data_IF_762227841314
#
_entry.id   IF_762227841314
#
_cell.length_a   1.000
_cell.length_b   1.000
_cell.length_c   1.000
_cell.angle_alpha   90.00
_cell.angle_beta   90.00
_cell.angle_gamma   90.00
#
_symmetry.space_group_name_H-M   'P 1'
#
loop_
_entity.id
_entity.type
_entity.pdbx_description
1 polymer ?
#
# COMPACT_ATOMS: atom_id res chain seq x y z
N UNK A 1 9.36 74.54 -30.18
CA UNK A 1 10.04 73.76 -28.86
C UNK A 1 9.02 73.59 -27.56
N UNK A 2 8.10 71.96 -27.83
CA UNK A 2 7.53 71.83 -26.95
C UNK A 2 8.40 70.57 -26.13
N UNK A 3 8.67 71.32 -24.77
CA UNK A 3 8.75 70.00 -23.85
C UNK A 3 7.86 69.35 -23.31
N UNK A 4 8.15 68.07 -23.95
CA UNK A 4 7.21 66.66 -22.85
C UNK A 4 7.42 66.87 -21.50
N UNK A 5 6.16 67.00 -21.37
CA UNK A 5 5.94 66.27 -19.94
C UNK A 5 5.87 64.26 -20.06
N UNK A 6 7.23 64.38 -18.86
CA UNK A 6 7.14 62.34 -18.98
C UNK A 6 6.41 62.44 -17.52
N UNK A 7 5.54 61.87 -17.42
CA UNK A 7 4.62 60.99 -16.20
C UNK A 7 5.70 60.65 -15.35
N UNK A 8 6.11 60.49 -14.47
CA UNK A 8 6.86 59.87 -13.67
C UNK A 8 5.74 58.49 -13.35
N UNK A 9 6.10 57.50 -13.86
CA UNK A 9 5.77 55.85 -13.54
C UNK A 9 6.69 55.84 -12.01
N UNK A 10 5.79 56.53 -11.12
CA UNK A 10 6.28 55.45 -10.11
C UNK A 10 5.19 55.05 -9.67
N UNK A 11 4.92 53.46 -10.23
CA UNK A 11 4.15 52.32 -9.87
C UNK A 11 4.93 51.18 -9.29
N UNK A 12 5.86 51.72 -8.57
CA UNK A 12 6.31 50.96 -7.38
C UNK A 12 5.35 50.72 -6.27
N UNK A 13 4.85 49.24 -6.02
CA UNK A 13 4.22 49.11 -4.54
C UNK A 13 3.26 47.69 -4.93
N UNK A 14 3.70 46.55 -4.72
CA UNK A 14 3.20 45.27 -4.12
C UNK A 14 3.70 45.34 -2.69
N UNK A 15 4.01 46.40 -2.01
CA UNK A 15 4.48 45.82 -0.53
C UNK A 15 3.95 47.59 -0.36
N UNK A 16 2.56 47.45 0.45
CA UNK A 16 1.83 48.05 1.89
C UNK A 16 1.62 46.95 2.38
N UNK A 17 2.44 46.36 3.66
CA UNK A 17 2.16 45.52 4.18
C UNK A 17 0.85 45.56 5.41
N UNK A 18 0.56 46.45 5.46
CA UNK A 18 -0.84 47.00 4.79
C UNK A 18 -2.19 46.66 4.49
N UNK A 19 -1.58 46.60 2.88
CA UNK A 19 -2.61 45.52 1.97
C UNK A 19 -2.40 44.00 1.97
N UNK A 20 -1.21 43.39 2.40
CA UNK A 20 -1.06 42.16 2.92
C UNK A 20 -2.00 41.37 3.84
N UNK A 21 -1.90 42.53 5.03
CA UNK A 21 -2.63 42.38 6.47
C UNK A 21 -4.00 42.58 6.19
N UNK A 22 -4.30 43.01 5.36
CA UNK A 22 -6.28 42.96 4.95
C UNK A 22 -6.90 42.31 4.14
N UNK A 23 -5.83 41.67 3.12
CA UNK A 23 -6.51 40.57 2.10
C UNK A 23 -5.72 39.20 3.19
N UNK A 24 -4.96 39.24 3.52
CA UNK A 24 -4.89 37.80 4.51
C UNK A 24 -6.12 37.49 5.80
N UNK A 25 -6.73 39.18 6.68
CA UNK A 25 -7.56 38.88 7.35
C UNK A 25 -8.80 38.48 6.75
N UNK A 26 -9.20 39.23 5.81
CA UNK A 26 -10.43 39.20 5.05
C UNK A 26 -10.41 37.64 3.92
N UNK A 27 -9.17 37.08 3.91
CA UNK A 27 -9.27 35.43 3.30
C UNK A 27 -9.33 34.98 4.37
N UNK A 28 -8.81 34.90 5.50
CA UNK A 28 -8.74 34.17 6.80
C UNK A 28 -10.39 34.28 7.41
N UNK A 29 -11.03 35.44 7.41
CA UNK A 29 -12.00 35.72 7.59
C UNK A 29 -13.08 34.42 7.38
N UNK A 30 -13.07 34.76 5.51
CA UNK A 30 -14.13 34.12 4.90
C UNK A 30 -13.90 32.67 5.09
N UNK A 31 -12.33 32.37 4.95
CA UNK A 31 -12.07 30.75 5.06
C UNK A 31 -12.43 30.04 6.35
N UNK A 32 -12.89 30.60 7.39
CA UNK A 32 -13.23 30.45 9.08
C UNK A 32 -14.67 30.33 8.91
N UNK A 33 -15.40 31.56 8.74
CA UNK A 33 -16.43 32.15 9.05
C UNK A 33 -17.45 31.19 7.88
N UNK A 34 -17.32 31.36 6.37
CA UNK A 34 -17.80 30.85 5.42
C UNK A 34 -17.54 29.78 4.79
N UNK A 35 -16.45 29.18 4.54
CA UNK A 35 -15.75 28.07 4.24
C UNK A 35 -15.66 26.84 5.67
N UNK A 36 -15.57 27.08 6.82
CA UNK A 36 -15.66 26.32 7.94
C UNK A 36 -14.81 25.87 8.33
N UNK A 37 -13.48 26.18 7.69
CA UNK A 37 -12.13 25.72 7.69
C UNK A 37 -11.40 25.95 9.10
N UNK A 38 -10.56 24.73 10.02
CA UNK A 38 -9.67 25.07 10.53
C UNK A 38 -8.71 26.23 10.58
N UNK A 39 -8.62 27.09 11.71
CA UNK A 39 -7.75 28.04 11.63
C UNK A 39 -6.70 27.94 11.38
N UNK A 40 -5.78 26.74 11.65
CA UNK A 40 -4.41 25.90 11.24
C UNK A 40 -4.55 25.64 9.51
N UNK A 41 -5.92 24.87 9.09
CA UNK A 41 -6.35 24.95 7.87
C UNK A 41 -6.04 26.14 6.86
N UNK A 42 -6.60 27.39 7.34
CA UNK A 42 -7.25 28.43 6.78
C UNK A 42 -5.67 28.89 6.78
N UNK A 43 -4.73 28.81 7.67
CA UNK A 43 -3.14 29.33 7.74
C UNK A 43 -2.49 28.54 6.69
N UNK A 44 -2.32 27.75 6.66
CA UNK A 44 -1.68 26.86 5.38
C UNK A 44 -1.96 27.09 4.03
N UNK A 45 -3.62 27.88 4.04
CA UNK A 45 -4.37 27.61 2.79
C UNK A 45 -3.79 29.35 2.46
N UNK A 46 -3.60 30.16 3.03
CA UNK A 46 -3.21 31.68 3.03
C UNK A 46 -1.41 31.60 2.39
N UNK A 47 -0.85 30.68 3.25
CA UNK A 47 0.63 30.55 2.57
C UNK A 47 0.72 29.86 0.91
N UNK A 48 -0.01 29.37 0.82
CA UNK A 48 0.10 28.70 -0.74
C UNK A 48 -0.20 29.52 -1.44
N UNK A 49 -1.51 30.43 -1.18
CA UNK A 49 -2.45 31.18 -1.92
C UNK A 49 -1.60 32.44 -2.26
N UNK A 50 -0.81 32.85 -1.05
CA UNK A 50 0.42 34.04 -1.22
C UNK A 50 1.45 34.12 -1.92
N UNK A 51 2.10 32.51 -2.04
CA UNK A 51 3.32 32.05 -2.96
C UNK A 51 2.52 31.96 -4.61
N UNK A 52 1.36 31.87 -4.87
CA UNK A 52 0.45 31.64 -6.08
C UNK A 52 0.59 32.80 -6.34
N UNK A 53 0.34 33.59 -5.25
CA UNK A 53 -0.38 35.45 -6.03
C UNK A 53 1.30 35.52 -6.67
N UNK A 54 2.55 35.91 -5.62
CA UNK A 54 3.71 36.65 -5.71
C UNK A 54 4.11 35.58 -7.07
N UNK A 55 3.37 34.60 -7.53
CA UNK A 55 4.13 34.05 -8.85
C UNK A 55 3.20 33.98 -9.93
N UNK A 56 2.42 34.74 -9.40
CA UNK A 56 1.26 35.75 -10.85
C UNK A 56 1.84 36.90 -11.17
N UNK A 57 2.16 37.73 -10.03
CA UNK A 57 2.06 39.62 -9.83
C UNK A 57 3.26 39.55 -10.52
N UNK A 58 4.71 38.76 -10.99
CA UNK A 58 5.55 38.65 -11.29
C UNK A 58 5.08 38.56 -13.05
N UNK A 59 4.10 38.13 -13.49
CA UNK A 59 3.61 38.48 -14.85
C UNK A 59 2.65 39.27 -15.34
N UNK A 60 2.47 40.17 -14.31
CA UNK A 60 1.20 41.36 -15.23
C UNK A 60 0.95 42.00 -13.77
N UNK A 61 1.15 43.45 -13.62
CA UNK A 61 0.45 44.44 -12.53
C UNK A 61 -0.49 44.69 -13.13
N UNK A 62 -1.51 43.83 -12.37
CA UNK A 62 -2.78 44.11 -12.36
C UNK A 62 -3.28 45.42 -11.18
N UNK A 63 -4.24 46.43 -11.24
CA UNK A 63 -3.63 47.73 -10.24
C UNK A 63 -5.31 48.19 -9.95
N UNK A 64 -6.06 47.00 -9.57
CA UNK A 64 -7.77 47.39 -9.02
C UNK A 64 -7.71 46.24 -8.41
N UNK A 65 -8.64 46.33 -6.57
CA UNK A 65 -8.59 45.99 -5.81
C UNK A 65 -9.54 44.76 -5.99
N UNK A 66 -10.79 45.24 -6.76
CA UNK A 66 -11.94 44.14 -6.90
C UNK A 66 -11.41 42.92 -7.39
N UNK A 67 -10.41 43.34 -9.12
CA UNK A 67 -9.75 42.14 -10.01
C UNK A 67 -8.94 41.40 -8.77
N UNK A 68 -8.37 42.09 -8.15
CA UNK A 68 -6.89 41.46 -6.90
C UNK A 68 -8.13 40.47 -5.92
N UNK A 69 -9.00 40.81 -5.43
CA UNK A 69 -10.02 39.67 -4.49
C UNK A 69 -10.93 38.88 -5.25
N UNK A 70 -11.37 38.70 -6.49
CA UNK A 70 -11.77 37.96 -7.33
C UNK A 70 -10.93 36.99 -7.69
N UNK A 71 -9.33 37.41 -8.81
CA UNK A 71 -8.52 36.73 -8.48
C UNK A 71 -7.80 35.69 -7.05
N UNK A 72 -8.09 36.03 -5.64
CA UNK A 72 -7.56 35.72 -4.83
C UNK A 72 -8.71 34.39 -4.35
N UNK A 73 -9.83 34.66 -4.89
CA UNK A 73 -10.91 34.19 -4.31
C UNK A 73 -10.46 32.77 -5.13
N UNK A 74 -10.66 33.15 -6.42
CA UNK A 74 -10.50 31.73 -7.39
C UNK A 74 -9.27 31.24 -7.31
N UNK A 75 -8.13 31.74 -6.62
CA UNK A 75 -7.30 30.54 -6.19
C UNK A 75 -7.20 30.40 -4.98
N UNK A 76 -8.17 30.64 -4.36
CA UNK A 76 -8.46 29.93 -2.72
C UNK A 76 -9.16 28.94 -2.87
N UNK A 77 -10.35 28.65 -4.07
CA UNK A 77 -11.27 27.77 -4.71
C UNK A 77 -10.56 26.65 -4.93
N UNK A 78 -9.82 26.78 -5.95
CA UNK A 78 -8.33 25.88 -6.55
C UNK A 78 -7.85 24.94 -5.16
N UNK A 79 -7.27 25.71 -4.29
CA UNK A 79 -6.54 25.28 -3.10
C UNK A 79 -7.43 24.53 -2.51
N UNK A 80 -8.62 25.18 -2.04
CA UNK A 80 -9.77 24.07 -1.65
C UNK A 80 -10.01 22.70 -2.21
N UNK A 81 -10.00 22.79 -3.45
CA UNK A 81 -10.70 21.61 -4.04
C UNK A 81 -9.42 20.47 -4.31
N UNK A 82 -8.41 21.02 -4.31
CA UNK A 82 -7.07 20.39 -4.16
C UNK A 82 -6.68 19.76 -3.03
N UNK A 83 -6.50 20.38 -1.72
CA UNK A 83 -6.63 20.29 -0.39
C UNK A 83 -8.48 19.03 -0.22
N UNK A 84 -8.93 18.87 -0.52
CA UNK A 84 -10.04 18.27 -0.57
C UNK A 84 -9.85 16.74 -1.05
N UNK A 85 -9.67 16.89 -2.12
CA UNK A 85 -9.18 16.02 -3.21
C UNK A 85 -7.81 15.47 -2.76
N UNK A 86 -6.79 15.68 -2.07
CA UNK A 86 -5.90 15.16 -1.56
C UNK A 86 -6.76 14.47 0.54
N UNK A 87 -7.27 14.75 0.90
CA UNK A 87 -7.76 14.30 2.12
C UNK A 87 -8.35 13.06 1.83
N UNK A 88 -9.32 13.49 0.91
CA UNK A 88 -10.18 11.78 -0.25
C UNK A 88 -9.62 10.97 -0.03
N UNK A 89 -7.95 10.88 -0.35
CA UNK A 89 -7.16 10.10 -0.63
C UNK A 89 -6.13 9.53 0.55
N UNK A 90 -6.24 10.25 1.39
CA UNK A 90 -5.79 9.83 3.00
C UNK A 90 -6.67 9.73 3.81
N UNK A 91 -7.79 9.42 3.92
CA UNK A 91 -8.92 8.85 5.22
C UNK A 91 -9.57 10.44 5.77
N UNK A 92 -9.87 11.39 5.03
CA UNK A 92 -9.94 12.61 5.53
C UNK A 92 -9.27 13.63 5.80
N UNK A 93 -7.69 12.97 6.59
CA UNK A 93 -6.55 13.66 6.77
C UNK A 93 -5.42 14.78 6.29
N UNK A 94 -5.33 15.65 7.02
CA UNK A 94 -4.47 16.51 6.10
C UNK A 94 -3.12 15.89 6.62
N UNK A 95 -1.79 16.36 5.80
CA UNK A 95 -0.94 16.08 6.15
C UNK A 95 -0.18 16.17 7.94
N UNK A 96 -0.41 17.75 8.49
CA UNK A 96 -0.56 17.96 9.49
C UNK A 96 -1.16 16.87 10.83
N UNK A 97 -2.34 16.58 10.66
CA UNK A 97 -3.45 15.93 11.07
C UNK A 97 -3.27 14.30 11.31
N UNK A 98 -2.44 14.01 10.18
CA UNK A 98 -1.62 12.69 10.07
C UNK A 98 -0.61 12.37 10.64
N UNK A 99 -0.02 13.72 11.02
CA UNK A 99 1.54 13.71 11.37
C UNK A 99 1.26 13.22 13.05
N UNK A 100 -0.18 14.49 13.15
CA UNK A 100 -0.40 14.75 14.99
C UNK A 100 -0.75 12.99 15.27
N UNK A 101 -1.47 12.77 14.81
CA UNK A 101 -1.45 10.98 14.94
C UNK A 101 -0.95 10.10 14.84
N UNK A 102 -0.09 9.97 13.85
CA UNK A 102 0.88 9.27 13.77
C UNK A 102 2.18 9.53 14.95
N UNK A 103 2.52 10.37 15.24
CA UNK A 103 2.82 10.52 16.59
C UNK A 103 2.21 10.36 17.98
N UNK A 104 1.14 10.73 18.07
CA UNK A 104 0.35 10.03 19.55
C UNK A 104 -0.13 8.56 19.02
N UNK A 105 0.06 7.47 17.88
CA UNK A 105 0.31 6.50 18.01
C UNK A 105 1.12 5.78 18.97
N UNK A 106 2.43 6.08 18.60
CA UNK A 106 3.26 5.96 19.74
C UNK A 106 3.06 5.94 21.03
N UNK A 107 2.18 6.99 21.47
CA UNK A 107 1.56 6.90 23.10
C UNK A 107 0.84 5.62 23.69
N UNK A 108 -0.19 5.31 22.71
CA UNK A 108 -1.10 4.40 22.60
C UNK A 108 -2.49 4.70 21.88
N UNK A 109 -2.15 5.87 21.50
CA UNK A 109 -3.53 6.85 20.85
C UNK A 109 -3.97 6.28 19.53
N UNK A 110 -4.94 4.84 19.83
CA UNK A 110 -5.48 4.58 18.72
C UNK A 110 -6.55 5.21 17.99
N UNK A 111 -6.76 6.25 17.57
CA UNK A 111 -7.41 7.80 16.88
C UNK A 111 -7.21 7.60 15.74
N UNK A 112 -6.29 7.29 15.12
CA UNK A 112 -5.82 6.97 13.91
C UNK A 112 -6.28 5.65 13.02
N UNK A 113 -5.81 4.64 13.64
CA UNK A 113 -6.84 3.50 13.32
C UNK A 113 -8.17 3.61 13.27
N UNK A 114 -9.25 3.92 14.43
CA UNK A 114 -10.70 4.27 14.47
C UNK A 114 -10.67 5.29 13.30
N UNK A 115 -10.04 6.26 12.39
CA UNK A 115 -10.11 7.04 11.27
C UNK A 115 -10.44 6.36 10.16
N UNK A 116 -9.26 5.19 9.80
CA UNK A 116 -8.80 4.37 9.21
C UNK A 116 -10.50 2.86 8.51
N UNK A 117 -10.38 2.90 10.19
CA UNK A 117 -11.49 1.65 10.18
C UNK A 117 -12.63 2.22 9.46
N UNK A 118 -13.64 4.00 10.15
CA UNK A 118 -14.50 4.42 9.71
C UNK A 118 -14.57 4.48 8.15
N UNK A 119 -13.56 5.51 7.49
CA UNK A 119 -13.60 5.89 6.44
C UNK A 119 -13.11 4.96 5.37
N UNK A 120 -12.61 4.00 5.24
CA UNK A 120 -11.97 3.11 4.45
C UNK A 120 -12.01 1.85 4.27
N UNK A 121 -12.37 1.08 5.60
CA UNK A 121 -12.57 -0.59 5.37
C UNK A 121 -13.41 -1.33 4.56
N UNK A 122 -14.61 -0.64 5.01
CA UNK A 122 -15.96 -1.19 3.83
C UNK A 122 -15.27 -1.00 2.61
N UNK A 123 -15.25 -0.06 2.35
CA UNK A 123 -14.65 0.30 0.66
C UNK A 123 -13.37 -0.92 0.48
N UNK A 124 -12.76 -1.04 1.32
CA UNK A 124 -11.13 -1.85 0.70
C UNK A 124 -12.16 -3.22 0.71
N UNK A 125 -13.10 -3.80 1.79
CA UNK A 125 -13.54 -5.07 1.52
C UNK A 125 -14.22 -5.33 0.41
N UNK A 126 -15.37 -4.07 -0.12
CA UNK A 126 -16.34 -4.03 -1.56
C UNK A 126 -15.39 -4.35 -2.43
N UNK A 127 -13.74 -3.86 -2.46
CA UNK A 127 -12.52 -3.59 -3.39
C UNK A 127 -12.65 -5.33 -3.81
N UNK A 128 -11.60 -5.53 -2.37
CA UNK A 128 -11.42 -7.24 -2.73
C UNK A 128 -12.54 -8.59 -3.69
N UNK A 129 -13.95 -7.97 -2.67
CA UNK A 129 -14.80 -8.90 -3.64
C UNK A 129 -14.86 -8.44 -4.70
N UNK A 130 -15.33 -7.27 -5.20
CA UNK A 130 -15.54 -6.92 -6.59
C UNK A 130 -14.14 -7.46 -7.43
N UNK A 131 -13.18 -7.41 -7.33
CA UNK A 131 -11.62 -7.21 -7.78
C UNK A 131 -11.55 -8.54 -8.18
N UNK A 132 -11.23 -9.60 -6.69
CA UNK A 132 -10.90 -10.77 -6.73
C UNK A 132 -11.45 -11.49 -6.37
N UNK A 133 -13.44 -11.66 -6.43
CA UNK A 133 -14.36 -12.74 -5.89
C UNK A 133 -14.02 -12.59 -4.71
N UNK A 134 -13.15 -12.23 -3.77
CA UNK A 134 -13.31 -13.14 -2.10
C UNK A 134 -14.72 -12.69 -1.49
N UNK A 135 -14.62 -13.90 -0.88
CA UNK A 135 -15.66 -13.72 0.10
C UNK A 135 -16.05 -12.81 0.81
N UNK A 136 -17.13 -13.02 1.84
CA UNK A 136 -17.05 -11.75 2.70
C UNK A 136 -16.46 -11.97 3.43
N UNK A 137 -15.82 -12.83 4.43
CA UNK A 137 -14.87 -13.11 5.42
C UNK A 137 -13.59 -13.18 5.16
N UNK A 138 -13.59 -13.61 3.77
CA UNK A 138 -11.41 -13.28 3.03
C UNK A 138 -11.53 -12.19 2.67
N UNK A 139 -12.33 -11.36 2.60
CA UNK A 139 -12.36 -10.23 2.28
C UNK A 139 -12.43 -8.87 3.80
N UNK A 140 -12.66 -9.81 4.84
CA UNK A 140 -12.66 -8.68 6.54
C UNK A 140 -11.34 -9.23 6.84
N UNK A 141 -10.83 -10.46 6.99
CA UNK A 141 -9.44 -11.11 7.58
C UNK A 141 -8.55 -10.41 6.37
N UNK A 142 -8.21 -10.48 5.50
CA UNK A 142 -7.38 -9.58 4.58
C UNK A 142 -7.52 -7.90 4.75
N UNK A 143 -8.48 -7.17 5.04
CA UNK A 143 -8.63 -6.16 5.73
C UNK A 143 -8.12 -5.81 6.70
N UNK A 144 -8.50 -6.56 7.97
CA UNK A 144 -8.42 -6.87 8.67
C UNK A 144 -6.70 -6.78 9.41
N UNK A 145 -6.38 -7.69 9.03
CA UNK A 145 -4.87 -8.19 8.38
C UNK A 145 -4.39 -7.07 8.16
N UNK A 146 -4.68 -6.41 6.97
CA UNK A 146 -4.00 -4.86 6.73
C UNK A 146 -3.56 -3.49 7.75
N UNK A 147 -5.00 -3.71 8.31
CA UNK A 147 -5.34 -2.51 9.21
C UNK A 147 -4.16 -2.55 10.50
N UNK A 148 -4.07 -4.06 10.80
CA UNK A 148 -3.25 -4.16 11.95
C UNK A 148 -1.64 -3.89 11.58
N UNK A 149 -1.40 -4.42 9.99
CA UNK A 149 0.11 -4.17 9.50
C UNK A 149 0.19 -2.69 9.06
N UNK A 150 -0.64 -2.04 8.57
CA UNK A 150 -0.80 -0.58 8.37
C UNK A 150 -0.26 0.47 9.38
N UNK A 151 -1.19 -0.16 11.09
CA UNK A 151 -0.81 0.72 12.26
C UNK A 151 0.82 0.55 12.79
N UNK A 152 0.73 -1.11 12.16
CA UNK A 152 2.56 -1.40 13.33
C UNK A 152 3.31 -0.54 12.04
N UNK A 153 3.48 -0.48 10.98
CA UNK A 153 4.08 0.52 9.83
C UNK A 153 4.13 2.06 10.23
N UNK A 154 2.82 2.19 10.49
CA UNK A 154 2.92 3.97 10.77
C UNK A 154 3.37 4.44 11.69
N UNK A 155 3.63 3.75 13.37
CA UNK A 155 4.26 4.16 14.03
C UNK A 155 5.27 3.79 14.10
N UNK A 156 6.17 2.72 12.93
CA UNK A 156 7.47 2.46 12.97
C UNK A 156 8.02 3.65 12.22
N UNK A 157 7.32 4.38 11.37
CA UNK A 157 7.55 5.60 10.27
C UNK A 157 7.62 5.32 9.01
N UNK A 158 7.47 3.80 8.48
CA UNK A 158 7.69 2.85 7.53
C UNK A 158 6.69 3.71 6.44
N UNK A 159 5.25 4.35 6.82
CA UNK A 159 4.30 4.76 5.80
C UNK A 159 4.23 6.97 6.19
N UNK A 160 4.54 7.20 4.77
CA UNK A 160 4.53 8.25 4.83
C UNK A 160 3.12 9.09 4.22
N UNK A 161 2.96 10.57 4.19
CA UNK A 161 1.36 10.67 4.15
C UNK A 161 2.08 10.93 2.65
N UNK A 162 0.43 10.66 2.29
CA UNK A 162 0.70 10.36 0.30
C UNK A 162 -0.43 9.03 0.09
N UNK A 163 -1.59 8.78 -0.85
CA UNK A 163 -2.27 8.35 -1.03
C UNK A 163 -2.73 6.92 -0.23
N UNK A 164 -2.89 7.30 0.87
CA UNK A 164 -2.74 6.21 1.96
C UNK A 164 -3.96 5.29 1.67
N UNK A 165 -5.21 5.50 1.11
CA UNK A 165 -6.24 4.62 0.41
C UNK A 165 -5.84 3.80 -0.63
N UNK A 166 -4.78 3.88 -1.32
CA UNK A 166 -4.18 3.16 -2.60
C UNK A 166 -3.38 2.18 -1.74
N UNK A 167 -2.07 2.30 -1.02
CA UNK A 167 -1.64 1.97 -0.19
C UNK A 167 -1.91 0.77 0.48
N UNK A 168 -3.17 1.03 1.26
CA UNK A 168 -4.03 0.07 2.33
C UNK A 168 -4.73 -0.95 0.74
N UNK A 169 -5.37 -0.56 0.18
CA UNK A 169 -6.16 -1.39 -0.90
C UNK A 169 -4.86 -1.85 -1.52
N UNK A 170 -3.83 -1.86 -1.44
CA UNK A 170 -2.84 -2.65 -2.39
C UNK A 170 -1.76 -3.42 -1.20
N UNK A 171 -2.28 -3.27 -0.43
CA UNK A 171 -1.79 -4.10 1.00
C UNK A 171 -2.52 -5.03 1.23
N UNK A 172 -3.77 -4.51 1.59
CA UNK A 172 -4.73 -5.97 1.70
C UNK A 172 -4.98 -6.84 0.22
N UNK A 173 -4.71 -6.54 -1.30
CA UNK A 173 -4.92 -7.29 -2.16
C UNK A 173 -3.59 -8.36 -2.13
N UNK A 174 -2.57 -7.50 -1.46
CA UNK A 174 -1.25 -8.61 -1.28
C UNK A 174 -1.42 -9.81 -0.39
N UNK A 175 -2.40 -9.42 0.74
CA UNK A 175 -2.50 -10.23 1.70
C UNK A 175 -2.87 -11.55 1.37
N UNK A 176 -4.21 -10.79 0.73
CA UNK A 176 -5.47 -11.74 0.07
C UNK A 176 -4.89 -12.79 -1.24
N UNK A 177 -3.66 -12.41 -2.10
CA UNK A 177 -3.17 -13.82 -3.17
C UNK A 177 -1.87 -14.12 -2.16
N UNK A 178 -1.37 -13.77 -1.12
CA UNK A 178 -0.57 -14.90 -0.96
C UNK A 178 -0.91 -15.52 0.24
N UNK A 179 -1.76 -15.41 1.04
CA UNK A 179 -2.14 -15.95 2.27
C UNK A 179 -3.64 -16.66 1.92
N UNK A 180 -3.99 -16.14 2.09
CA UNK A 180 -5.73 -16.45 1.91
C UNK A 180 -6.23 -16.98 0.60
N UNK A 181 -5.82 -16.91 -0.67
CA UNK A 181 -6.11 -17.45 -1.45
C UNK A 181 -5.14 -18.46 -2.11
N UNK A 182 -4.12 -18.72 -1.62
CA UNK A 182 -3.03 -19.77 -1.17
C UNK A 182 -3.86 -21.04 -0.20
N UNK A 183 -4.25 -20.64 1.14
CA UNK A 183 -5.04 -21.18 2.06
C UNK A 183 -6.14 -21.88 1.63
N UNK A 184 -7.27 -21.55 1.07
CA UNK A 184 -8.25 -21.93 0.06
C UNK A 184 -7.79 -22.31 -1.10
N UNK A 185 -6.54 -22.51 -1.65
CA UNK A 185 -5.74 -23.81 -2.67
C UNK A 185 -6.05 -24.91 -2.24
N UNK A 186 -5.09 -25.03 -1.13
CA UNK A 186 -5.09 -25.84 0.12
C UNK A 186 -5.81 -26.33 0.92
N UNK A 187 -6.90 -26.00 1.30
CA UNK A 187 -7.92 -26.30 1.40
C UNK A 187 -9.35 -26.53 0.80
N UNK A 188 -9.32 -26.34 -0.23
CA UNK A 188 -10.02 -26.66 -1.35
C UNK A 188 -9.53 -27.82 -1.75
N UNK A 189 -8.16 -28.42 -2.13
CA UNK A 189 -7.26 -29.23 -2.21
C UNK A 189 -7.53 -30.52 -1.07
N UNK A 190 -7.86 -30.08 0.11
CA UNK A 190 -8.25 -30.89 1.51
C UNK A 190 -9.08 -31.14 1.92
N UNK A 191 -11.05 -30.40 0.86
CA UNK A 191 -11.44 -30.78 1.65
C UNK A 191 -12.54 -31.62 0.33
N UNK A 192 -11.85 -31.31 -0.75
CA UNK A 192 -11.79 -32.55 -2.01
C UNK A 192 -11.50 -34.00 -1.53
N UNK A 193 -12.17 -34.61 -0.39
CA UNK A 193 -12.30 -36.24 -0.58
C UNK A 193 -12.01 -36.96 -2.12
N UNK A 194 -11.51 -36.18 -2.80
CA UNK A 194 -10.88 -37.35 -3.90
C UNK A 194 -9.98 -38.20 -3.40
N UNK A 195 -10.77 -39.16 -2.79
CA UNK A 195 -10.30 -40.60 -2.98
C UNK A 195 -10.33 -40.71 -4.49
N UNK A 196 -8.74 -40.34 -5.17
CA UNK A 196 -8.76 -40.85 -6.60
C UNK A 196 -9.01 -42.04 -6.27
N UNK A 197 -10.10 -42.18 -7.77
CA UNK A 197 -9.96 -43.16 -8.31
C UNK A 197 -8.79 -43.87 -8.26
N UNK A 198 -8.77 -45.30 -7.83
CA UNK A 198 -7.40 -45.83 -8.24
C UNK A 198 -7.13 -46.02 -9.46
N UNK A 199 -6.07 -45.06 -9.47
CA UNK A 199 -4.80 -45.01 -10.79
C UNK A 199 -4.69 -46.93 -10.79
N UNK A 200 -4.82 -47.23 -12.06
CA UNK A 200 -4.74 -48.67 -12.42
C UNK A 200 -2.94 -48.10 -12.23
N UNK A 201 -2.79 -48.47 -11.19
CA UNK A 201 -0.86 -48.32 -11.71
C UNK A 201 -0.60 -49.14 -11.94
N UNK A 202 -0.09 -49.25 -13.18
CA UNK A 202 0.69 -50.51 -14.30
C UNK A 202 1.54 -51.31 -13.62
N UNK A 203 1.06 -52.79 -13.43
CA UNK A 203 2.39 -53.19 -12.21
C UNK A 203 3.47 -53.65 -13.36
N UNK A 204 3.12 -53.41 -14.50
CA UNK A 204 4.71 -53.49 -15.35
C UNK A 204 5.80 -52.09 -14.69
N UNK A 205 5.18 -50.63 -14.34
CA UNK A 205 5.59 -50.02 -14.15
C UNK A 205 5.70 -49.79 -12.53
N UNK A 206 5.36 -50.44 -11.90
CA UNK A 206 5.67 -50.17 -10.41
C UNK A 206 6.55 -51.85 -10.25
N UNK A 207 7.04 -52.63 -11.71
CA UNK A 207 8.16 -53.17 -11.02
C UNK A 207 9.02 -53.01 -11.79
N UNK A 208 8.61 -51.82 -12.83
CA UNK A 208 10.14 -51.11 -13.53
C UNK A 208 10.84 -49.87 -12.17
N UNK A 209 9.29 -49.87 -11.69
CA UNK A 209 10.19 -48.35 -10.23
C UNK A 209 10.97 -49.47 -9.29
N UNK A 210 10.39 -50.63 -8.91
CA UNK A 210 10.83 -50.95 -7.76
C UNK A 210 12.44 -51.59 -8.13
N UNK A 211 12.90 -52.06 -9.08
CA UNK A 211 14.45 -52.42 -9.20
C UNK A 211 14.72 -51.17 -9.65
N UNK A 212 14.40 -49.93 -10.56
CA UNK A 212 15.09 -48.86 -9.98
C UNK A 212 15.31 -48.15 -8.86
N UNK A 213 14.66 -48.30 -7.72
CA UNK A 213 14.43 -47.93 -6.76
C UNK A 213 15.55 -48.50 -5.68
N UNK A 214 15.72 -49.95 -6.12
CA UNK A 214 16.49 -51.20 -5.36
C UNK A 214 17.86 -50.67 -5.72
N UNK A 215 18.08 -50.31 -7.03
CA UNK A 215 19.67 -49.31 -7.49
C UNK A 215 20.03 -47.93 -6.74
N UNK A 216 19.47 -47.79 -5.92
CA UNK A 216 19.64 -46.49 -5.09
C UNK A 216 20.24 -46.73 -3.80
N UNK A 217 21.37 -45.83 -3.29
CA UNK A 217 21.91 -46.30 -2.18
C UNK A 217 20.79 -45.66 -1.12
N UNK A 218 21.20 -46.59 0.37
CA UNK A 218 20.00 -46.39 1.31
C UNK A 218 20.15 -44.99 1.64
N UNK A 219 20.75 -44.09 1.95
CA UNK A 219 21.00 -42.79 2.06
C UNK A 219 20.33 -41.45 0.58
N UNK A 220 20.15 -42.32 -0.28
CA UNK A 220 19.01 -41.86 -1.38
C UNK A 220 17.57 -42.25 -0.73
N UNK A 221 17.41 -43.33 -0.89
CA UNK A 221 15.92 -44.04 -0.72
C UNK A 221 15.63 -43.47 0.45
N UNK A 222 15.84 -43.31 2.04
CA UNK A 222 15.50 -42.65 2.82
C UNK A 222 15.33 -41.09 2.84
N UNK A 223 16.42 -40.65 1.94
CA UNK A 223 16.13 -39.13 1.64
C UNK A 223 14.53 -38.95 0.84
N UNK A 224 14.87 -39.76 0.11
CA UNK A 224 13.37 -39.40 -0.82
C UNK A 224 11.96 -40.57 -0.85
N UNK A 225 11.91 -41.21 0.69
CA UNK A 225 11.13 -41.54 1.68
C UNK A 225 10.77 -40.60 2.28
N UNK A 226 11.58 -39.86 2.76
CA UNK A 226 11.37 -39.18 3.90
C UNK A 226 10.76 -37.68 3.20
N UNK A 227 10.95 -37.50 2.32
CA UNK A 227 10.08 -36.26 1.75
C UNK A 227 9.03 -36.62 0.87
N UNK A 228 8.97 -37.61 0.10
CA UNK A 228 7.66 -37.82 -0.81
C UNK A 228 6.57 -38.87 0.12
N UNK A 229 6.68 -39.71 1.25
CA UNK A 229 6.26 -40.55 1.38
C UNK A 229 5.85 -40.00 3.22
N UNK A 230 6.32 -39.58 3.86
CA UNK A 230 6.75 -39.30 5.55
C UNK A 230 6.21 -37.26 5.15
N UNK A 231 6.32 -36.69 3.96
CA UNK A 231 5.56 -35.38 3.97
C UNK A 231 6.96 -34.58 4.51
N UNK A 232 7.73 -34.96 4.64
CA UNK A 232 8.87 -33.98 6.01
C UNK A 232 9.38 -33.12 4.85
N UNK A 233 9.81 -31.59 5.91
CA UNK A 233 10.27 -30.71 4.82
C UNK A 233 11.99 -31.18 4.90
N UNK A 234 12.47 -30.34 4.05
CA UNK A 234 13.72 -30.18 4.08
C UNK A 234 14.60 -29.61 5.40
N UNK A 235 14.01 -28.92 5.84
CA UNK A 235 14.63 -28.47 7.04
C UNK A 235 14.78 -29.54 8.36
N UNK A 236 13.54 -30.29 8.94
CA UNK A 236 13.79 -31.17 9.59
C UNK A 236 14.15 -32.42 9.07
N UNK A 237 14.52 -32.42 7.44
CA UNK A 237 15.13 -33.63 7.36
C UNK A 237 16.98 -33.27 7.73
N UNK A 238 17.22 -31.96 7.04
CA UNK A 238 18.50 -31.43 7.86
C UNK A 238 19.00 -31.40 9.13
N UNK A 239 17.99 -31.07 10.12
CA UNK A 239 18.19 -31.63 11.24
C UNK A 239 18.56 -32.70 11.86
N UNK A 240 17.45 -33.72 11.40
CA UNK A 240 17.31 -35.05 11.34
C UNK A 240 18.66 -35.65 10.90
N UNK A 241 19.65 -35.04 10.19
CA UNK A 241 20.88 -35.68 9.08
C UNK A 241 21.83 -34.66 9.69
N UNK A 242 21.85 -33.69 10.79
CA UNK A 242 23.18 -32.67 11.02
C UNK A 242 23.46 -32.29 9.67
N UNK A 243 22.77 -32.09 8.64
CA UNK A 243 23.36 -31.57 7.62
C UNK A 243 22.76 -29.72 7.22
N UNK A 244 23.25 -29.27 6.45
CA UNK A 244 22.95 -27.89 5.95
C UNK A 244 21.97 -28.32 5.13
N UNK A 245 20.67 -27.38 5.21
CA UNK A 245 19.30 -27.51 4.19
C UNK A 245 19.54 -27.40 2.89
N UNK A 246 20.75 -26.23 2.56
CA UNK A 246 20.94 -26.61 0.86
C UNK A 246 22.04 -27.50 0.60
N UNK A 247 22.48 -27.94 1.72
CA UNK A 247 23.03 -29.28 0.95
C UNK A 247 22.34 -30.28 1.08
N UNK A 248 21.14 -30.67 1.28
CA UNK A 248 19.96 -31.50 1.47
C UNK A 248 19.63 -31.52 -0.24
N UNK A 249 19.21 -30.06 0.10
CA UNK A 249 18.39 -29.70 -1.23
C UNK A 249 19.37 -30.13 -2.87
N UNK A 250 20.42 -29.77 -2.41
CA UNK A 250 21.33 -30.28 -3.60
C UNK A 250 21.43 -31.95 -3.76
N UNK A 251 21.70 -32.76 -2.75
CA UNK A 251 21.68 -34.00 -2.52
C UNK A 251 20.38 -34.64 -3.24
N UNK A 252 18.96 -33.81 -2.93
CA UNK A 252 17.48 -34.92 -2.97
C UNK A 252 17.81 -34.49 -4.51
N UNK A 253 18.00 -33.35 -5.42
CA UNK A 253 18.27 -33.08 -6.71
C UNK A 253 18.62 -34.49 -7.49
N UNK A 254 20.54 -34.76 -6.90
CA UNK A 254 21.02 -35.51 -7.39
C UNK A 254 20.52 -37.06 -6.94
N UNK A 255 19.78 -37.36 -6.30
CA UNK A 255 19.20 -38.63 -5.95
C UNK A 255 17.48 -38.54 -6.90
N UNK A 256 16.86 -37.99 -7.10
CA UNK A 256 16.17 -38.31 -8.25
C UNK A 256 16.57 -37.94 -9.17
N UNK A 257 17.57 -37.34 -10.29
CA UNK A 257 18.29 -37.53 -11.33
C UNK A 257 18.90 -39.00 -10.83
N UNK A 258 19.42 -39.57 -10.44
CA UNK A 258 19.70 -40.77 -10.37
C UNK A 258 18.88 -42.06 -10.32
N UNK A 259 17.02 -41.82 -10.05
CA UNK A 259 16.32 -42.42 -9.61
C UNK A 259 15.82 -42.74 -11.31
N UNK A 260 15.80 -41.29 -12.04
CA UNK A 260 15.40 -40.77 -13.30
C UNK A 260 15.94 -42.22 -14.03
N UNK A 261 17.63 -41.43 -14.36
CA UNK A 261 18.79 -41.74 -14.97
C UNK A 261 18.22 -43.77 -14.55
N UNK A 262 18.20 -44.18 -13.51
CA UNK A 262 17.80 -45.81 -13.44
C UNK A 262 16.86 -46.26 -13.84
N UNK A 263 15.46 -45.58 -13.97
CA UNK A 263 14.29 -45.89 -14.39
C UNK A 263 14.46 -45.89 -16.01
N UNK A 264 15.18 -44.88 -16.74
CA UNK A 264 14.68 -44.99 -18.19
C UNK A 264 15.99 -45.79 -18.97
N UNK A 265 17.02 -46.23 -18.17
CA UNK A 265 18.03 -47.07 -18.34
C UNK A 265 17.33 -48.76 -17.98
N UNK A 266 15.99 -48.72 -17.14
CA UNK A 266 14.82 -50.33 -17.65
C UNK A 266 13.92 -50.13 -17.77
N UNK A 267 13.24 -49.03 -18.66
CA UNK A 267 12.34 -49.11 -19.49
C UNK A 267 12.54 -49.24 -20.79
#
# INVERSE_FOLDING_TARGET
MAYSYQPSIQSNYLLNGHFEQEVERRLMDWLIREKGQPVRTATLLWKKIKESLEARSARSPCSEEVVIWSAVQRIADEELIKLKAAMDKNFGLTEDAFSDLADSLRGGDDGLFEQIFLQHFESCMSYLKRQYKATHEDAYDASMHTLLEFHHRIRDGKIQYGNLRFLFTRMAGQYYFKWIKKENLTTELSDLDLADPPEDVDPEMLAVLDKAWNLLCDKCRGLLKAFYYDKKTLAEIAEAQEKDPAAIRKQKQRCVEKLRDSFTQQS
#
